data_IF_325338805142
#
_entry.id   IF_325338805142
#
_cell.length_a   1.000
_cell.length_b   1.000
_cell.length_c   1.000
_cell.angle_alpha   90.00
_cell.angle_beta   90.00
_cell.angle_gamma   90.00
#
_symmetry.space_group_name_H-M   'P 1'
#
loop_
_entity.id
_entity.type
_entity.pdbx_description
1 polymer ?
#
# COMPACT_ATOMS: atom_id res chain seq x y z
N UNK A 1 -3.69 -20.36 6.97
CA UNK A 1 -2.73 -20.40 8.08
C UNK A 1 -2.81 -18.81 8.99
N UNK A 2 -2.99 -18.69 10.09
CA UNK A 2 -3.88 -17.76 10.48
C UNK A 2 -2.59 -16.15 10.47
N UNK A 3 -1.72 -16.49 10.13
CA UNK A 3 -0.62 -15.34 9.95
C UNK A 3 -0.88 -14.48 8.93
N UNK A 4 -0.95 -15.49 7.69
CA UNK A 4 -1.27 -14.09 6.71
C UNK A 4 -2.33 -13.38 6.89
N UNK A 5 -3.12 -14.02 7.01
CA UNK A 5 -4.59 -13.07 7.57
C UNK A 5 -4.33 -11.91 8.95
N UNK A 6 -3.86 -12.37 9.69
CA UNK A 6 -3.36 -11.22 10.53
C UNK A 6 -2.36 -10.17 9.52
N UNK A 7 -1.66 -10.21 9.27
CA UNK A 7 -0.77 -9.23 7.96
C UNK A 7 -1.60 -8.92 7.17
N UNK A 8 -2.73 -9.47 6.72
CA UNK A 8 -3.30 -8.39 5.91
C UNK A 8 -4.59 -7.82 6.44
N UNK A 9 -4.91 -7.97 7.69
CA UNK A 9 -5.38 -6.92 8.45
C UNK A 9 -4.53 -5.53 9.22
N UNK A 10 -3.57 -5.83 9.62
CA UNK A 10 -2.41 -5.12 9.84
C UNK A 10 -1.86 -4.25 8.64
N UNK A 11 -2.31 -4.40 7.50
CA UNK A 11 -1.86 -3.67 5.75
C UNK A 11 -3.10 -3.16 5.86
N UNK A 12 -4.32 -3.44 5.96
CA UNK A 12 -5.53 -2.59 5.96
C UNK A 12 -5.35 -1.58 7.28
N UNK A 13 -5.38 -1.68 8.40
CA UNK A 13 -4.78 -1.07 9.31
C UNK A 13 -4.23 -0.17 9.15
N UNK A 14 -3.15 -0.05 8.71
CA UNK A 14 -1.95 0.65 7.97
C UNK A 14 -2.05 1.42 6.85
N UNK A 15 -3.13 1.00 6.05
CA UNK A 15 -3.99 1.96 4.79
C UNK A 15 -4.91 2.66 5.19
N UNK A 16 -5.70 2.48 6.25
CA UNK A 16 -6.56 3.31 6.95
C UNK A 16 -5.66 4.31 7.59
N UNK A 17 -4.85 4.26 8.50
CA UNK A 17 -4.32 5.17 9.40
C UNK A 17 -3.57 5.76 8.04
N UNK A 18 -2.78 5.72 7.21
CA UNK A 18 -2.46 6.69 6.36
C UNK A 18 -3.67 7.36 5.59
N UNK A 19 -4.57 7.18 5.32
CA UNK A 19 -5.51 7.42 4.39
C UNK A 19 -6.61 8.34 5.46
N UNK A 20 -6.44 8.64 6.58
CA UNK A 20 -6.98 9.33 7.14
C UNK A 20 -5.78 10.29 7.20
N UNK A 21 -4.67 10.26 7.58
CA UNK A 21 -3.94 11.52 7.42
C UNK A 21 -3.62 11.93 6.55
N UNK A 22 -4.26 11.39 5.37
CA UNK A 22 -4.09 12.00 4.04
C UNK A 22 -5.22 13.22 4.09
N UNK A 23 -6.28 12.67 4.53
CA UNK A 23 -7.84 13.65 4.00
C UNK A 23 -7.34 15.01 5.36
N UNK A 24 -6.73 14.80 6.60
CA UNK A 24 -6.26 15.98 7.52
C UNK A 24 -5.38 17.02 7.12
N UNK A 25 -4.19 16.47 6.01
CA UNK A 25 -3.09 17.13 5.85
C UNK A 25 -3.22 18.50 4.76
N UNK A 26 -3.73 19.41 4.99
CA UNK A 26 -3.75 20.50 3.78
C UNK A 26 -2.67 20.91 3.25
N UNK A 27 -1.81 20.61 3.37
CA UNK A 27 -0.96 20.55 2.59
C UNK A 27 -0.38 19.84 1.16
N UNK A 28 0.05 20.24 0.11
CA UNK A 28 -0.24 19.36 -1.10
C UNK A 28 1.21 18.26 -1.63
N UNK A 29 2.01 18.83 -1.46
CA UNK A 29 2.98 17.59 -1.01
C UNK A 29 3.27 16.49 0.25
N UNK A 30 3.06 16.95 1.15
CA UNK A 30 2.82 16.34 2.54
C UNK A 30 1.26 15.11 1.94
N UNK A 31 0.51 15.47 1.67
CA UNK A 31 -0.69 14.77 1.17
C UNK A 31 -0.18 13.69 0.26
N UNK A 32 -0.10 14.46 -1.16
CA UNK A 32 0.71 13.16 -1.88
C UNK A 32 2.25 12.28 -1.41
N UNK A 33 2.85 12.34 -0.19
CA UNK A 33 3.44 11.57 0.33
C UNK A 33 2.54 10.56 1.25
N UNK A 34 2.02 11.16 1.91
CA UNK A 34 0.46 10.16 2.35
C UNK A 34 0.06 9.25 1.70
N UNK A 35 -0.46 9.46 0.22
CA UNK A 35 -1.23 8.83 -0.32
C UNK A 35 -0.43 7.75 -0.90
N UNK A 36 0.73 8.50 -1.09
CA UNK A 36 1.80 7.17 -1.49
C UNK A 36 2.07 6.01 -0.55
N UNK A 37 2.24 6.29 0.61
CA UNK A 37 2.34 5.21 2.29
C UNK A 37 1.29 4.67 2.26
N UNK A 38 0.13 5.11 2.25
CA UNK A 38 -1.51 4.44 1.94
C UNK A 38 -1.43 3.52 1.30
N UNK A 39 -0.47 4.01 -0.60
CA UNK A 39 -0.94 2.74 -1.15
C UNK A 39 0.12 2.07 -1.20
N UNK A 40 1.24 2.29 -0.75
CA UNK A 40 2.45 1.41 -0.40
C UNK A 40 1.56 0.16 -0.19
N UNK A 41 1.27 0.65 1.70
CA UNK A 41 0.17 -0.63 2.54
C UNK A 41 -0.65 -1.05 1.59
N UNK A 42 -1.43 -0.58 0.37
CA UNK A 42 -2.46 -1.39 -0.33
C UNK A 42 -1.96 -2.35 -0.84
N UNK A 43 -0.61 -1.99 -1.83
CA UNK A 43 0.01 -2.96 -2.71
C UNK A 43 0.25 -3.75 -2.08
N UNK A 44 1.02 -3.52 -0.82
CA UNK A 44 1.14 -5.11 0.00
C UNK A 44 0.19 -5.98 0.36
N UNK A 45 -0.77 -5.47 0.85
CA UNK A 45 -1.83 -6.34 1.37
C UNK A 45 -2.92 -6.62 0.18
N UNK A 46 -2.96 -6.68 -1.05
CA UNK A 46 -3.05 -7.11 -1.86
C UNK A 46 -2.30 -8.32 -2.49
N UNK A 47 -1.15 -8.09 -2.38
CA UNK A 47 0.11 -9.09 -2.21
C UNK A 47 -0.18 -9.83 -1.78
N UNK A 48 0.24 -9.46 -0.65
CA UNK A 48 -0.25 -10.65 0.72
C UNK A 48 -2.14 -11.57 1.00
N UNK A 49 -2.84 -11.07 0.02
CA UNK A 49 -4.25 -11.66 0.35
C UNK A 49 -3.74 -12.59 -1.14
N UNK A 50 -2.94 -12.21 -2.31
CA UNK A 50 -2.75 -13.24 -3.40
C UNK A 50 -2.24 -14.17 -2.82
N UNK A 51 -1.02 -14.09 -2.05
CA UNK A 51 -0.16 -15.21 -1.27
C UNK A 51 -1.06 -16.09 -0.87
N UNK A 52 -1.95 -15.13 0.09
CA UNK A 52 -2.88 -16.76 1.26
C UNK A 52 -3.54 -16.90 0.35
N UNK A 53 -4.54 -16.73 -0.41
CA UNK A 53 -5.14 -17.26 -1.74
C UNK A 53 -4.64 -18.55 -2.08
N UNK A 54 -3.09 -18.42 -2.58
CA UNK A 54 -2.90 -19.69 -3.03
C UNK A 54 -2.22 -20.59 -1.92
N UNK A 55 -1.73 -20.18 -0.74
CA UNK A 55 -1.71 -21.30 0.40
C UNK A 55 -3.11 -21.91 0.78
N UNK A 56 -4.33 -21.27 0.72
CA UNK A 56 -5.47 -21.52 1.06
C UNK A 56 -6.13 -22.65 0.19
N UNK A 57 -5.89 -22.52 -1.19
CA UNK A 57 -6.42 -23.48 -2.31
C UNK A 57 -5.30 -24.52 -2.68
N UNK A 58 -3.80 -24.70 -2.21
CA UNK A 58 -3.13 -25.72 -2.34
C UNK A 58 -3.73 -27.04 -2.11
N UNK A 59 -4.22 -27.12 -1.39
CA UNK A 59 -4.34 -28.55 -0.21
C UNK A 59 -5.58 -29.19 -0.15
N UNK A 60 -6.33 -28.19 -0.85
CA UNK A 60 -7.80 -29.02 -1.24
C UNK A 60 -8.26 -29.43 -2.79
N UNK A 61 -7.63 -30.55 -3.13
CA UNK A 61 -8.06 -31.33 -4.27
C UNK A 61 -9.70 -30.86 -4.60
N UNK A 62 -10.21 -29.69 -5.43
CA UNK A 62 -11.14 -29.34 -5.90
C UNK A 62 -11.28 -28.56 -7.11
N UNK A 63 -12.17 -28.78 -8.04
CA UNK A 63 -12.40 -28.88 -9.49
C UNK A 63 -12.11 -27.53 -10.27
N UNK A 64 -12.73 -26.38 -9.11
CA UNK A 64 -12.86 -25.04 -9.20
C UNK A 64 -11.37 -24.06 -9.42
N UNK A 65 -10.62 -25.17 -9.27
CA UNK A 65 -9.16 -23.83 -8.62
C UNK A 65 -8.61 -22.97 -10.08
N UNK A 66 -9.23 -23.31 -11.16
CA UNK A 66 -8.71 -22.42 -12.41
C UNK A 66 -9.02 -20.73 -11.80
N UNK A 67 -9.89 -20.16 -12.16
CA UNK A 67 -10.76 -19.10 -11.29
C UNK A 67 -10.03 -18.62 -10.36
N UNK A 68 -9.82 -18.86 -9.49
CA UNK A 68 -8.87 -18.48 -7.86
C UNK A 68 -7.17 -18.53 -7.83
N UNK A 69 -6.92 -19.67 -9.05
CA UNK A 69 -5.38 -19.34 -9.30
C UNK A 69 -5.22 -17.84 -10.06
N UNK A 70 -6.12 -18.04 -11.05
CA UNK A 70 -6.67 -16.57 -11.68
C UNK A 70 -6.33 -15.16 -11.21
N UNK A 71 -6.94 -15.37 -10.08
CA UNK A 71 -8.02 -14.20 -8.99
C UNK A 71 -6.28 -14.01 -7.92
N UNK A 72 -5.70 -15.18 -7.75
CA UNK A 72 -4.51 -15.14 -7.22
C UNK A 72 -3.48 -14.63 -8.07
N UNK A 73 -3.28 -14.72 -9.02
CA UNK A 73 -2.42 -14.46 -9.77
C UNK A 73 -2.75 -12.58 -10.49
N UNK A 74 -3.56 -12.67 -10.63
CA UNK A 74 -3.96 -11.12 -10.75
C UNK A 74 -3.72 -10.36 -9.57
N UNK A 75 -4.23 -10.58 -8.20
CA UNK A 75 -3.75 -10.20 -7.07
C UNK A 75 -2.61 -9.34 -6.60
N UNK A 76 -1.49 -11.07 -7.24
CA UNK A 76 -0.40 -10.74 -6.89
C UNK A 76 0.50 -9.81 -7.67
N UNK A 77 -0.09 -9.46 -9.10
CA UNK A 77 0.77 -8.85 -10.32
C UNK A 77 0.33 -7.45 -10.13
N UNK A 78 -0.96 -7.14 -9.72
CA UNK A 78 -1.43 -5.54 -9.21
C UNK A 78 -0.43 -5.49 -7.90
N UNK A 79 -0.76 -6.33 -6.97
CA UNK A 79 -0.10 -5.87 -5.50
C UNK A 79 1.13 -5.60 -5.58
N UNK A 80 2.37 -6.49 -6.64
CA UNK A 80 3.83 -6.07 -6.36
C UNK A 80 3.86 -5.26 -7.34
N UNK A 81 3.29 -4.50 -8.69
CA UNK A 81 3.43 -3.43 -9.47
C UNK A 81 2.88 -2.26 -8.69
N UNK A 82 1.62 -2.42 -7.98
CA UNK A 82 1.52 -1.29 -7.26
C UNK A 82 2.07 -0.43 -5.81
N UNK A 83 2.73 -1.64 -5.38
CA UNK A 83 3.84 -1.90 -4.15
C UNK A 83 5.18 -0.90 -4.85
N UNK A 84 5.99 -1.84 -5.90
CA UNK A 84 7.11 -1.00 -6.31
C UNK A 84 7.19 0.53 -6.91
N UNK A 85 5.56 0.51 -7.86
CA UNK A 85 5.43 1.82 -8.16
C UNK A 85 4.90 2.93 -7.07
N UNK A 86 4.35 2.55 -6.28
CA UNK A 86 4.31 3.25 -5.06
C UNK A 86 5.81 3.44 -4.26
N UNK A 87 6.93 2.61 -3.69
CA UNK A 87 7.83 2.59 -3.65
C UNK A 87 8.72 3.58 -4.63
N UNK A 88 8.79 3.80 -5.47
CA UNK A 88 9.41 4.72 -6.49
C UNK A 88 8.80 5.86 -6.18
N UNK A 89 7.55 6.25 -6.04
CA UNK A 89 6.65 7.51 -5.89
C UNK A 89 7.40 7.88 -4.58
N UNK A 90 6.92 7.01 -3.38
CA UNK A 90 7.77 7.34 -2.30
C UNK A 90 9.11 8.11 -1.98
N UNK A 91 10.24 7.40 -2.57
CA UNK A 91 11.50 8.07 -2.89
C UNK A 91 11.37 9.09 -3.40
N UNK A 92 10.71 9.96 -4.62
CA UNK A 92 10.70 10.66 -5.24
C UNK A 92 10.11 12.10 -4.39
N UNK A 93 8.77 11.87 -3.97
CA UNK A 93 8.44 12.54 -2.71
C UNK A 93 9.38 12.72 -1.53
N UNK A 94 10.12 12.38 -0.97
CA UNK A 94 10.87 12.62 0.33
C UNK A 94 11.44 13.95 0.19
N UNK A 95 12.27 13.98 -0.77
CA UNK A 95 13.38 15.24 -1.06
C UNK A 95 12.29 16.53 -1.24
N UNK A 96 11.40 16.59 -2.07
CA UNK A 96 10.31 17.52 -1.92
C UNK A 96 9.92 18.03 -0.94
N UNK A 97 9.38 17.07 -0.01
CA UNK A 97 8.88 17.13 1.51
C UNK A 97 9.62 18.67 2.33
N UNK A 98 11.04 17.81 2.42
CA UNK A 98 12.12 18.51 3.31
C UNK A 98 12.08 19.98 2.44
N UNK A 99 11.95 20.24 0.99
CA UNK A 99 12.14 21.20 0.23
C UNK A 99 10.68 22.52 0.75
N UNK A 100 9.55 21.99 0.22
CA UNK A 100 8.45 22.20 1.26
C UNK A 100 8.51 22.55 2.37
N UNK A 101 9.16 21.73 3.38
CA UNK A 101 9.48 22.38 5.00
C UNK A 101 10.29 23.29 5.75
N UNK A 102 11.18 23.41 4.18
CA UNK A 102 12.14 24.74 4.80
C UNK A 102 11.44 25.70 4.11
N UNK A 103 10.73 25.82 2.89
CA UNK A 103 10.40 26.82 2.50
C UNK A 103 9.26 27.72 3.15
N UNK A 104 8.18 26.66 4.14
CA UNK A 104 7.47 27.30 4.93
C UNK A 104 8.23 27.85 6.33
N UNK A 105 8.86 27.06 6.35
CA UNK A 105 9.95 27.57 7.91
C UNK A 105 10.82 29.06 7.23
N UNK A 106 10.67 29.46 6.40
CA UNK A 106 11.21 31.02 5.81
C UNK A 106 9.76 31.89 5.72
N UNK A 107 9.00 31.17 5.60
CA UNK A 107 7.76 32.39 5.25
C UNK A 107 6.90 32.59 6.96
N UNK A 108 7.51 31.64 7.96
CA UNK A 108 6.73 31.83 9.08
C UNK A 108 7.74 32.37 10.16
N UNK A 109 9.21 32.81 9.57
CA UNK A 109 9.81 33.75 9.78
C UNK A 109 9.92 35.22 9.48
N UNK A 110 8.99 35.41 8.64
CA UNK A 110 9.21 36.87 7.76
C UNK A 110 7.82 37.62 8.42
#
# INVERSE_FOLDING_TARGET
MPIFVFLIIMSAVAYLYFKTKQIRTPRPVEKMWHKSRAGMALGVGMGLVGLNTLFLFNFELASDLIFTYIIALLFMVIGFTSAVARFKAYKHYTPLLAQEEKDWAEFEKK
#
